data_IF_781076844614
#
_entry.id   IF_781076844614
#
_cell.length_a   1.000
_cell.length_b   1.000
_cell.length_c   1.000
_cell.angle_alpha   90.00
_cell.angle_beta   90.00
_cell.angle_gamma   90.00
#
_symmetry.space_group_name_H-M   'P 1'
#
loop_
_entity.id
_entity.type
_entity.pdbx_description
1 polymer ?
#
# COMPACT_ATOMS: atom_id res chain seq x y z
N UNK A 1 -30.69 -45.28 -50.64
CA UNK A 1 -30.93 -46.06 -49.28
C UNK A 1 -30.40 -46.80 -48.49
N UNK A 2 -28.99 -46.39 -48.69
CA UNK A 2 -27.53 -46.98 -47.63
C UNK A 2 -27.24 -45.99 -46.83
N UNK A 3 -27.36 -44.39 -47.34
CA UNK A 3 -26.97 -43.42 -46.87
C UNK A 3 -27.09 -42.90 -45.30
N UNK A 4 -29.00 -43.36 -45.98
CA UNK A 4 -29.73 -43.13 -44.10
C UNK A 4 -29.30 -43.77 -43.51
N UNK A 5 -29.27 -45.35 -43.70
CA UNK A 5 -28.98 -46.12 -42.52
C UNK A 5 -27.60 -45.67 -41.73
N UNK A 6 -26.64 -45.07 -42.19
CA UNK A 6 -25.42 -44.94 -41.56
C UNK A 6 -25.48 -43.53 -40.57
N UNK A 7 -26.14 -42.85 -41.08
CA UNK A 7 -27.12 -41.77 -39.90
C UNK A 7 -27.66 -41.75 -38.71
N UNK A 8 -28.82 -43.37 -39.24
CA UNK A 8 -29.60 -43.65 -37.67
C UNK A 8 -28.48 -44.34 -36.33
N UNK A 9 -27.61 -44.89 -37.38
CA UNK A 9 -26.75 -45.41 -36.36
C UNK A 9 -25.56 -44.57 -36.15
N UNK A 10 -25.29 -43.52 -36.39
CA UNK A 10 -24.65 -42.61 -36.03
C UNK A 10 -25.19 -41.89 -34.60
N UNK A 11 -26.48 -41.25 -34.94
CA UNK A 11 -27.08 -40.73 -33.74
C UNK A 11 -27.50 -41.50 -32.53
N UNK A 12 -27.57 -42.94 -32.71
CA UNK A 12 -27.75 -44.18 -31.78
C UNK A 12 -26.54 -44.38 -30.84
N UNK A 13 -25.26 -44.18 -31.45
CA UNK A 13 -24.19 -44.72 -30.85
C UNK A 13 -23.69 -42.84 -29.53
N UNK A 14 -24.09 -41.86 -30.02
CA UNK A 14 -24.20 -40.52 -29.69
C UNK A 14 -25.07 -40.61 -28.34
N UNK A 15 -26.35 -41.19 -28.18
CA UNK A 15 -27.03 -40.88 -26.95
C UNK A 15 -26.67 -42.03 -26.34
N UNK A 16 -26.22 -43.11 -26.52
CA UNK A 16 -25.61 -43.92 -25.39
C UNK A 16 -24.74 -43.12 -24.61
N UNK A 17 -23.81 -42.73 -25.52
CA UNK A 17 -22.27 -41.67 -24.36
C UNK A 17 -22.45 -41.42 -23.31
N UNK A 18 -24.04 -39.98 -23.78
CA UNK A 18 -23.89 -39.08 -22.71
C UNK A 18 -24.75 -39.36 -21.37
N UNK A 19 -25.14 -40.83 -21.02
CA UNK A 19 -25.60 -41.46 -19.43
C UNK A 19 -24.87 -41.96 -18.73
N UNK A 20 -23.77 -42.46 -18.69
CA UNK A 20 -22.56 -42.54 -17.94
C UNK A 20 -21.29 -41.82 -17.50
N UNK A 21 -21.78 -40.36 -17.34
CA UNK A 21 -21.12 -39.62 -16.35
C UNK A 21 -21.48 -40.32 -14.75
N UNK A 22 -21.50 -41.40 -14.22
CA UNK A 22 -21.66 -41.92 -12.91
C UNK A 22 -20.67 -40.79 -12.29
N UNK A 23 -20.13 -40.28 -11.33
CA UNK A 23 -19.43 -39.30 -10.56
C UNK A 23 -19.24 -40.87 -9.67
N UNK A 24 -18.30 -41.15 -9.69
CA UNK A 24 -17.58 -41.65 -8.50
C UNK A 24 -17.06 -40.96 -7.77
N UNK A 25 -18.01 -40.46 -6.84
CA UNK A 25 -17.51 -39.96 -5.32
C UNK A 25 -17.12 -40.90 -4.73
N UNK A 26 -15.84 -40.58 -5.10
CA UNK A 26 -14.52 -41.79 -3.67
C UNK A 26 -14.98 -41.02 -2.37
N UNK A 27 -15.97 -41.97 -1.74
CA UNK A 27 -16.27 -41.73 -0.01
C UNK A 27 -15.08 -41.21 0.58
N UNK A 28 -13.39 -41.69 0.58
CA UNK A 28 -12.68 -41.34 0.93
C UNK A 28 -12.07 -40.14 0.19
N UNK A 29 -12.34 -39.05 -0.42
CA UNK A 29 -11.81 -37.73 -0.66
C UNK A 29 -13.34 -36.84 0.16
N UNK A 30 -14.53 -37.21 0.26
CA UNK A 30 -15.32 -36.47 0.95
C UNK A 30 -14.81 -36.60 2.52
N UNK A 31 -14.62 -37.48 3.11
CA UNK A 31 -14.06 -37.20 4.33
C UNK A 31 -12.60 -36.81 5.05
N UNK A 32 -12.21 -36.87 3.82
CA UNK A 32 -10.73 -36.02 4.25
C UNK A 32 -11.02 -34.33 3.69
N UNK A 33 -11.73 -33.76 2.87
CA UNK A 33 -11.83 -32.75 2.21
C UNK A 33 -12.88 -31.98 3.60
N UNK A 34 -14.03 -32.68 4.32
CA UNK A 34 -14.83 -32.36 5.50
C UNK A 34 -13.72 -32.18 6.64
N UNK A 35 -12.93 -32.90 7.10
CA UNK A 35 -11.65 -33.24 8.20
C UNK A 35 -11.17 -31.90 8.10
N UNK A 36 -10.29 -31.33 7.22
CA UNK A 36 -10.19 -30.16 6.22
C UNK A 36 -10.18 -28.61 6.94
N UNK A 37 -11.81 -29.01 6.78
CA UNK A 37 -12.84 -27.81 6.36
C UNK A 37 -12.96 -27.45 8.30
N UNK A 38 -13.46 -28.08 8.84
CA UNK A 38 -13.62 -28.01 10.32
C UNK A 38 -12.09 -27.87 11.17
N UNK A 39 -10.74 -28.15 10.64
CA UNK A 39 -9.57 -27.59 11.31
C UNK A 39 -9.55 -26.57 10.89
N UNK A 40 -10.02 -25.60 9.95
CA UNK A 40 -9.81 -24.18 9.01
C UNK A 40 -10.77 -23.48 9.68
N UNK A 41 -11.84 -23.88 9.91
CA UNK A 41 -13.11 -23.37 10.98
C UNK A 41 -12.44 -22.89 12.31
N UNK A 42 -11.62 -24.45 12.90
CA UNK A 42 -11.38 -24.29 14.02
C UNK A 42 -9.85 -23.05 13.92
N UNK A 43 -9.31 -22.85 13.37
CA UNK A 43 -8.20 -21.98 13.04
C UNK A 43 -8.83 -20.80 12.96
N UNK A 44 -10.05 -20.39 12.19
CA UNK A 44 -10.83 -19.02 11.93
C UNK A 44 -11.08 -18.62 13.70
N UNK A 45 -11.75 -19.54 14.27
CA UNK A 45 -12.39 -18.79 15.30
C UNK A 45 -11.25 -19.04 16.45
N UNK A 46 -10.10 -19.29 16.28
CA UNK A 46 -9.36 -19.25 17.05
C UNK A 46 -8.58 -17.74 17.03
N UNK A 47 -8.13 -17.77 15.84
CA UNK A 47 -7.80 -15.90 15.24
C UNK A 47 -8.74 -15.37 15.61
N UNK A 48 -10.10 -15.43 15.25
CA UNK A 48 -10.98 -14.40 16.15
C UNK A 48 -10.49 -14.13 17.22
N UNK A 49 -11.02 -14.83 18.32
CA UNK A 49 -10.75 -15.30 19.96
C UNK A 49 -9.15 -14.08 20.19
N UNK A 50 -8.21 -14.56 19.25
CA UNK A 50 -7.00 -14.09 19.44
C UNK A 50 -6.66 -12.26 19.56
N UNK A 51 -7.77 -12.28 18.23
CA UNK A 51 -8.22 -10.40 17.99
C UNK A 51 -8.53 -10.13 18.86
N UNK A 52 -9.93 -10.25 19.83
CA UNK A 52 -10.83 -9.84 20.31
C UNK A 52 -9.44 -9.35 21.60
N UNK A 53 -8.95 -10.37 22.06
CA UNK A 53 -7.39 -10.33 23.08
C UNK A 53 -6.52 -9.55 23.13
N UNK A 54 -6.49 -8.58 21.62
CA UNK A 54 -5.46 -7.78 20.58
C UNK A 54 -4.07 -8.56 20.58
N UNK A 55 -4.26 -10.03 20.45
CA UNK A 55 -2.42 -10.80 20.28
C UNK A 55 -2.61 -10.60 18.73
N UNK A 56 -1.96 -9.77 18.51
CA UNK A 56 -1.71 -9.14 16.96
C UNK A 56 -0.46 -10.72 16.60
N UNK A 57 0.25 -10.74 17.27
CA UNK A 57 0.94 -12.47 17.00
C UNK A 57 0.39 -13.11 17.15
N UNK A 58 0.12 -13.93 17.83
CA UNK A 58 -0.75 -14.96 17.14
C UNK A 58 -1.90 -14.89 16.37
N UNK A 59 -2.33 -14.15 16.08
CA UNK A 59 -3.13 -13.53 15.25
C UNK A 59 -2.30 -13.97 13.32
N UNK A 60 -0.89 -13.27 13.51
CA UNK A 60 -0.32 -13.49 12.49
C UNK A 60 0.08 -14.75 12.67
N UNK A 61 0.51 -15.76 13.41
CA UNK A 61 0.75 -17.03 13.42
C UNK A 61 -0.04 -17.68 12.70
N UNK A 62 -0.93 -17.47 13.87
CA UNK A 62 -2.78 -18.82 13.07
C UNK A 62 -2.58 -18.08 11.39
N UNK A 63 -2.72 -16.92 10.76
CA UNK A 63 -3.16 -16.82 9.37
C UNK A 63 -1.65 -17.53 8.66
N UNK A 64 -0.43 -17.30 8.87
CA UNK A 64 0.69 -18.16 8.48
C UNK A 64 0.32 -19.82 8.25
N UNK A 65 -0.34 -20.00 9.39
CA UNK A 65 -0.55 -21.72 9.30
C UNK A 65 -1.41 -21.87 8.36
N UNK A 66 -2.86 -21.12 7.78
CA UNK A 66 -3.79 -20.83 7.08
C UNK A 66 -3.18 -21.10 5.69
N UNK A 67 -2.37 -20.07 5.47
CA UNK A 67 -1.90 -19.97 3.94
C UNK A 67 -0.93 -20.99 3.29
N UNK A 68 0.62 -20.89 4.15
CA UNK A 68 1.80 -21.63 4.07
C UNK A 68 1.35 -23.31 4.11
N UNK A 69 0.88 -23.28 5.50
CA UNK A 69 0.73 -24.88 6.04
C UNK A 69 -0.70 -25.59 4.74
N UNK A 70 -1.82 -24.68 5.66
CA UNK A 70 -2.67 -25.69 5.08
C UNK A 70 -3.37 -24.86 3.35
N UNK A 71 -2.67 -23.91 3.05
CA UNK A 71 -3.05 -23.47 1.79
C UNK A 71 -4.53 -22.98 1.17
N UNK A 72 -5.58 -22.33 2.10
CA UNK A 72 -6.52 -22.41 1.95
C UNK A 72 -6.62 -21.55 0.81
N UNK A 73 -6.02 -21.14 0.13
CA UNK A 73 -6.32 -20.30 -1.41
C UNK A 73 -6.50 -21.37 -2.34
N UNK A 74 -6.31 -22.43 -2.00
CA UNK A 74 -6.09 -23.32 -3.41
C UNK A 74 -7.10 -24.61 -2.87
N UNK A 75 -8.24 -23.95 -2.19
CA UNK A 75 -9.03 -25.53 -1.75
C UNK A 75 -9.82 -24.69 -2.47
N UNK A 76 -10.82 -25.16 -3.27
CA UNK A 76 -12.22 -24.84 -4.09
C UNK A 76 -13.37 -25.04 -3.46
N UNK A 77 -13.61 -25.66 -2.42
CA UNK A 77 -14.88 -25.57 -2.00
C UNK A 77 -14.72 -24.41 -0.78
N UNK A 78 -13.76 -23.84 -0.25
CA UNK A 78 -13.81 -23.05 0.60
C UNK A 78 -14.58 -21.70 -0.04
N UNK A 79 -13.91 -21.17 -0.40
CA UNK A 79 -14.90 -19.67 -1.16
C UNK A 79 -15.97 -19.74 -1.13
N UNK A 80 -17.09 -20.66 -1.49
CA UNK A 80 -18.27 -20.61 -1.01
C UNK A 80 -18.73 -20.84 0.50
N UNK A 81 -18.20 -21.06 1.39
CA UNK A 81 -18.60 -20.45 2.72
C UNK A 81 -17.67 -19.69 3.26
N UNK A 82 -16.55 -19.23 3.02
CA UNK A 82 -15.36 -18.66 3.58
C UNK A 82 -14.99 -17.32 2.73
N UNK A 83 -15.59 -15.91 3.93
CA UNK A 83 -15.01 -15.26 2.59
C UNK A 83 -13.43 -14.61 3.01
N UNK A 84 -12.95 -15.02 1.66
CA UNK A 84 -11.66 -15.05 1.54
C UNK A 84 -10.88 -13.67 1.55
N UNK A 85 -11.64 -12.68 1.43
CA UNK A 85 -11.39 -11.43 1.42
C UNK A 85 -11.69 -10.22 2.61
N UNK A 86 -11.94 -10.79 3.43
CA UNK A 86 -12.59 -10.87 4.68
C UNK A 86 -11.18 -11.46 5.84
N UNK A 87 -10.81 -12.75 5.19
CA UNK A 87 -9.53 -13.43 6.22
C UNK A 87 -8.31 -12.45 5.75
N UNK A 88 -8.13 -12.17 4.30
CA UNK A 88 -7.26 -11.23 3.76
C UNK A 88 -7.07 -9.23 4.73
N UNK A 89 -8.27 -9.36 4.51
CA UNK A 89 -8.49 -7.30 4.86
C UNK A 89 -8.16 -7.94 6.77
N UNK A 90 -8.56 -9.21 7.18
CA UNK A 90 -8.40 -8.88 8.83
C UNK A 90 -6.68 -9.72 9.05
N UNK A 91 -6.37 -10.19 8.13
CA UNK A 91 -4.68 -10.64 8.01
C UNK A 91 -3.85 -9.36 7.99
N UNK A 92 -4.52 -8.26 6.85
CA UNK A 92 -3.71 -7.22 6.38
C UNK A 92 -3.94 -5.70 7.96
N UNK A 93 -4.67 -5.83 8.58
CA UNK A 93 -5.01 -5.43 9.36
C UNK A 93 -4.33 -5.99 11.45
N UNK A 94 -4.06 -6.96 10.98
CA UNK A 94 -3.21 -7.44 12.29
C UNK A 94 -2.10 -6.99 11.74
N UNK A 95 -1.57 -7.24 10.83
CA UNK A 95 0.18 -6.89 10.35
C UNK A 95 -0.08 -5.38 10.53
N UNK A 96 -1.16 -4.58 10.12
CA UNK A 96 -0.68 -3.01 10.37
C UNK A 96 -0.54 -2.11 12.02
N UNK A 97 -1.06 -3.47 12.88
CA UNK A 97 -1.39 -3.03 14.52
C UNK A 97 0.46 -3.49 14.71
N UNK A 98 0.65 -4.29 14.11
CA UNK A 98 2.23 -4.90 14.81
C UNK A 98 3.32 -3.95 13.97
N UNK A 99 2.66 -2.59 13.34
CA UNK A 99 3.87 -1.27 12.64
C UNK A 99 4.45 -2.44 11.61
N UNK A 100 3.71 -3.54 10.58
CA UNK A 100 4.46 -4.26 9.98
C UNK A 100 3.67 -3.97 8.57
N UNK A 101 3.89 -2.77 8.26
CA UNK A 101 3.56 -1.91 6.78
C UNK A 101 3.78 -2.30 6.18
N UNK A 102 4.98 -2.71 5.68
CA UNK A 102 5.52 -3.55 4.08
C UNK A 102 4.28 -4.97 3.72
N UNK A 103 4.71 -5.99 4.80
CA UNK A 103 3.42 -7.45 4.79
C UNK A 103 2.27 -6.84 4.33
N UNK A 104 1.62 -5.95 5.66
CA UNK A 104 0.16 -5.50 5.44
C UNK A 104 -0.21 -5.29 4.40
N UNK A 105 0.84 -4.23 3.43
CA UNK A 105 0.45 -3.40 2.21
C UNK A 105 0.68 -4.42 1.12
N UNK A 106 1.55 -5.64 1.07
CA UNK A 106 1.74 -6.42 -0.03
C UNK A 106 0.06 -7.26 0.11
N UNK A 107 -0.82 -7.16 1.15
CA UNK A 107 -1.70 -8.28 1.02
C UNK A 107 -2.66 -7.30 0.52
N UNK A 108 -2.85 -6.38 1.26
CA UNK A 108 -3.90 -5.10 0.55
C UNK A 108 -3.85 -4.88 -0.91
N UNK A 109 -2.70 -4.92 -1.49
CA UNK A 109 -2.44 -5.22 -2.92
C UNK A 109 -2.81 -6.33 -3.39
N UNK A 110 -2.88 -7.46 -2.96
CA UNK A 110 -3.35 -8.85 -3.75
C UNK A 110 -4.81 -8.95 -3.42
N UNK A 111 -5.42 -8.08 -2.42
CA UNK A 111 -6.65 -8.26 -2.34
C UNK A 111 -7.41 -7.34 -3.46
N UNK A 112 -7.14 -5.88 -3.82
CA UNK A 112 -7.21 -4.83 -4.33
C UNK A 112 -6.93 -5.80 -6.15
N UNK A 113 -5.95 -5.98 -6.40
CA UNK A 113 -5.75 -6.87 -7.76
C UNK A 113 -6.04 -7.78 -8.20
N UNK A 114 -6.67 -9.46 -7.28
CA UNK A 114 -6.78 -10.63 -7.68
C UNK A 114 -8.17 -11.08 -7.45
N UNK A 115 -9.00 -10.06 -6.02
CA UNK A 115 -10.09 -10.58 -5.78
C UNK A 115 -11.33 -9.33 -6.02
N UNK A 116 -10.73 -7.97 -5.19
CA UNK A 116 -11.81 -6.58 -5.16
C UNK A 116 -11.17 -5.33 -5.64
N UNK A 117 -11.09 -5.04 -6.77
CA UNK A 117 -10.81 -3.78 -7.36
C UNK A 117 -11.35 -2.78 -6.42
N UNK A 118 -12.55 -2.92 -5.67
CA UNK A 118 -13.61 -2.08 -5.09
C UNK A 118 -13.55 -2.06 -3.76
N UNK A 119 -12.63 -3.08 -3.04
CA UNK A 119 -12.63 -2.92 -1.63
C UNK A 119 -12.59 -2.02 -0.97
N UNK A 120 -13.23 -1.01 -0.11
CA UNK A 120 -13.05 -0.23 0.66
C UNK A 120 -11.84 -0.47 1.51
N UNK A 121 -12.18 -1.50 2.56
CA UNK A 121 -11.51 -1.51 3.63
C UNK A 121 -9.88 -1.52 3.09
N UNK A 122 -9.48 -2.31 2.10
CA UNK A 122 -8.26 -2.36 1.68
C UNK A 122 -7.82 -1.09 1.51
N UNK A 123 -8.28 -0.18 0.95
CA UNK A 123 -8.00 1.35 0.46
C UNK A 123 -7.87 2.40 1.40
N UNK A 124 -8.75 1.94 2.54
CA UNK A 124 -8.67 2.74 3.80
C UNK A 124 -7.76 2.23 4.42
N UNK A 125 -7.39 0.82 4.66
CA UNK A 125 -6.13 0.82 5.46
C UNK A 125 -4.64 1.04 4.55
N UNK A 126 -4.79 0.83 3.29
CA UNK A 126 -3.66 1.39 2.38
C UNK A 126 -3.13 3.06 2.96
N UNK A 127 -4.49 3.73 2.60
CA UNK A 127 -4.20 5.40 3.32
C UNK A 127 -3.51 5.35 4.52
N UNK A 128 -3.81 4.88 5.08
CA UNK A 128 -4.01 4.87 7.19
C UNK A 128 -2.63 4.06 7.00
N UNK A 129 -1.59 3.56 6.20
CA UNK A 129 -0.40 3.24 6.44
C UNK A 129 0.28 4.53 5.52
N UNK A 130 0.17 4.89 4.71
CA UNK A 130 0.34 6.02 3.98
C UNK A 130 0.68 7.63 4.63
N UNK A 131 0.12 7.67 5.99
CA UNK A 131 -0.50 8.94 6.69
C UNK A 131 0.96 8.31 7.62
N UNK A 132 0.92 7.02 7.96
CA UNK A 132 1.83 6.93 9.06
C UNK A 132 2.94 6.88 8.98
N UNK A 133 3.70 6.49 8.17
CA UNK A 133 4.73 6.53 6.95
C UNK A 133 5.22 8.34 6.46
N UNK A 134 4.56 9.00 6.65
CA UNK A 134 4.29 10.41 6.55
C UNK A 134 4.19 10.56 5.05
N UNK A 135 3.86 9.76 3.83
CA UNK A 135 3.64 9.50 2.43
C UNK A 135 2.54 9.99 2.37
N UNK A 136 2.59 11.41 2.36
CA UNK A 136 1.06 11.81 2.05
C UNK A 136 1.00 12.39 1.05
N UNK A 137 1.91 12.27 -0.26
CA UNK A 137 1.58 12.84 -1.67
C UNK A 137 1.16 11.51 -1.95
N UNK A 138 1.95 10.53 -1.69
CA UNK A 138 1.23 9.18 -2.25
C UNK A 138 -0.13 8.78 -1.84
N UNK A 139 -0.21 9.04 -0.13
CA UNK A 139 -1.46 8.90 0.02
C UNK A 139 -2.96 9.71 -1.10
N UNK A 140 -2.07 10.81 -1.06
CA UNK A 140 -3.57 12.09 -1.99
C UNK A 140 -3.57 11.31 -3.35
N UNK A 141 -2.56 11.15 -4.11
CA UNK A 141 -2.73 10.05 -5.29
C UNK A 141 -3.13 9.21 -5.11
N UNK A 142 -2.94 8.25 -4.13
CA UNK A 142 -4.18 6.86 -4.32
C UNK A 142 -5.71 7.09 -3.92
N UNK A 143 -5.95 8.70 -3.11
CA UNK A 143 -7.15 8.79 -2.59
C UNK A 143 -7.64 9.54 -4.01
N UNK A 144 -7.19 10.11 -5.10
CA UNK A 144 -7.60 10.96 -5.96
C UNK A 144 -8.16 9.39 -7.11
N UNK A 145 -7.34 8.33 -6.88
CA UNK A 145 -7.77 6.64 -8.38
C UNK A 145 -9.05 6.61 -7.09
N UNK A 146 -8.90 6.40 -5.80
CA UNK A 146 -10.13 5.82 -5.00
C UNK A 146 -11.46 6.34 -5.37
N UNK A 147 -11.66 7.38 -5.29
CA UNK A 147 -12.47 8.84 -5.78
C UNK A 147 -13.31 8.66 -6.81
N UNK A 148 -12.29 8.51 -8.24
CA UNK A 148 -12.81 7.87 -9.59
C UNK A 148 -13.48 6.25 -9.59
N UNK A 149 -12.48 5.25 -8.25
CA UNK A 149 -13.44 4.36 -8.47
C UNK A 149 -14.56 3.95 -7.94
N UNK A 150 -14.88 4.75 -7.01
CA UNK A 150 -15.53 4.43 -5.71
C UNK A 150 -16.34 6.06 -5.62
N UNK A 151 -17.49 5.88 -4.87
CA UNK A 151 -18.33 6.73 -4.08
C UNK A 151 -17.18 7.55 -2.99
N UNK A 152 -17.33 8.70 -2.73
CA UNK A 152 -16.49 9.33 -1.72
C UNK A 152 -17.93 8.71 -0.15
N UNK A 153 -17.41 8.32 0.51
CA UNK A 153 -17.67 7.83 2.01
C UNK A 153 -17.11 8.83 3.08
N UNK A 154 -17.62 9.04 4.36
CA UNK A 154 -17.58 10.05 5.19
C UNK A 154 -15.87 9.27 5.81
N UNK A 155 -15.63 8.28 5.38
CA UNK A 155 -14.33 7.66 6.26
C UNK A 155 -13.28 8.09 5.04
N UNK A 156 -13.34 8.27 4.11
CA UNK A 156 -12.56 8.70 2.91
C UNK A 156 -12.28 10.83 3.19
N UNK A 157 -13.42 11.09 3.40
CA UNK A 157 -13.26 12.59 3.32
C UNK A 157 -12.32 12.68 4.99
N UNK A 158 -12.71 12.30 5.78
CA UNK A 158 -11.52 12.22 6.92
C UNK A 158 -10.20 11.95 7.15
N UNK A 159 -9.55 11.53 6.41
CA UNK A 159 -8.59 10.75 5.24
C UNK A 159 -8.20 12.05 4.65
N UNK A 160 -9.00 12.64 3.82
CA UNK A 160 -8.73 13.73 3.18
C UNK A 160 -7.99 14.39 3.88
N UNK A 161 -9.03 15.18 4.73
CA UNK A 161 -8.63 16.31 5.81
C UNK A 161 -7.00 16.44 6.62
N UNK A 162 -7.05 14.68 6.61
CA UNK A 162 -5.73 14.70 7.23
C UNK A 162 -4.86 14.96 6.34
N UNK A 163 -5.08 14.42 5.35
CA UNK A 163 -3.69 14.42 4.09
C UNK A 163 -3.62 15.64 3.56
N UNK A 164 -4.38 16.19 3.41
CA UNK A 164 -4.00 18.17 3.03
C UNK A 164 -3.67 18.65 4.13
N UNK A 165 -4.02 19.13 5.28
CA UNK A 165 -3.45 19.58 6.21
C UNK A 165 -1.89 19.19 6.43
N UNK A 166 -1.60 17.74 6.31
CA UNK A 166 -0.25 17.85 6.32
C UNK A 166 0.57 17.79 5.55
N UNK A 167 0.33 17.57 3.84
CA UNK A 167 1.17 18.24 2.58
C UNK A 167 0.98 19.70 3.08
N UNK A 168 0.15 20.56 3.53
CA UNK A 168 0.11 22.17 3.58
C UNK A 168 1.07 22.46 4.58
N UNK A 169 1.24 22.00 5.65
CA UNK A 169 2.33 21.77 6.64
C UNK A 169 3.84 21.40 6.37
N UNK A 170 3.55 20.55 5.48
CA UNK A 170 5.14 20.19 4.96
C UNK A 170 5.89 21.35 4.08
N UNK A 171 4.54 21.39 2.84
CA UNK A 171 4.92 22.82 1.79
C UNK A 171 5.36 24.21 2.99
N UNK A 172 4.91 24.43 3.67
CA UNK A 172 5.09 25.78 4.58
C UNK A 172 6.55 25.90 5.29
N UNK A 173 6.86 24.44 5.42
CA UNK A 173 7.96 23.82 6.53
C UNK A 173 9.10 24.32 5.33
N UNK A 174 8.98 23.15 4.28
CA UNK A 174 9.58 23.85 2.93
C UNK A 174 9.78 25.53 2.61
N UNK A 175 8.84 26.13 2.44
CA UNK A 175 9.49 27.29 2.12
C UNK A 175 10.10 27.71 3.32
N UNK A 176 9.60 28.15 4.37
CA UNK A 176 10.26 28.49 5.71
C UNK A 176 12.02 28.31 5.75
N UNK A 177 12.22 27.00 5.53
CA UNK A 177 13.66 26.17 5.74
C UNK A 177 13.91 27.16 4.01
N UNK A 178 13.48 27.09 3.09
CA UNK A 178 14.02 28.25 2.01
C UNK A 178 14.22 29.46 2.30
N UNK A 179 13.44 30.20 2.40
CA UNK A 179 13.72 31.51 2.96
C UNK A 179 14.63 31.60 3.82
N UNK A 180 15.22 31.23 4.77
CA UNK A 180 16.00 30.54 6.20
C UNK A 180 17.18 31.34 5.41
N UNK A 181 17.45 29.87 4.37
CA UNK A 181 18.71 29.61 4.02
C UNK A 181 19.03 30.32 2.90
N UNK A 182 18.31 30.96 2.35
CA UNK A 182 17.99 32.25 0.91
C UNK A 182 18.78 33.85 2.12
N UNK A 183 18.33 33.94 2.96
CA UNK A 183 18.13 34.87 4.06
C UNK A 183 20.15 34.47 4.41
N UNK A 184 20.57 33.59 4.89
CA UNK A 184 22.07 33.07 4.87
C UNK A 184 22.49 33.05 3.97
N UNK A 185 22.41 33.57 3.18
CA UNK A 185 23.24 33.72 2.02
C UNK A 185 23.55 35.31 1.60
N UNK A 186 22.26 35.50 1.73
CA UNK A 186 22.22 36.75 1.35
C UNK A 186 23.26 37.53 2.40
N UNK A 187 23.20 37.46 3.67
CA UNK A 187 24.38 37.72 4.60
C UNK A 187 25.61 37.47 4.49
N UNK A 188 25.83 36.10 4.13
CA UNK A 188 27.16 36.39 3.80
C UNK A 188 27.55 36.96 2.52
N UNK A 189 26.85 37.10 1.32
CA UNK A 189 27.37 38.00 0.28
C UNK A 189 27.69 39.31 1.21
N UNK A 190 26.38 39.99 1.55
CA UNK A 190 26.68 41.29 2.42
C UNK A 190 28.02 41.04 2.88
N UNK A 191 28.35 40.30 3.84
CA UNK A 191 29.66 40.53 4.43
C UNK A 191 31.12 40.53 3.62
N UNK A 192 31.01 39.54 2.30
CA UNK A 192 32.28 39.52 1.19
C UNK A 192 31.88 41.03 0.65
N UNK A 193 30.71 41.59 0.06
CA UNK A 193 30.95 42.92 -0.69
C UNK A 193 31.10 43.71 0.76
N UNK A 194 31.48 43.83 1.70
CA UNK A 194 31.65 44.95 2.96
C UNK A 194 33.31 44.56 2.98
N UNK A 195 33.79 43.33 3.21
CA UNK A 195 35.10 43.19 3.04
C UNK A 195 35.86 43.66 1.79
N UNK A 196 35.29 43.83 0.65
CA UNK A 196 35.88 44.40 -0.92
C UNK A 196 36.04 45.62 -0.46
N UNK A 197 34.96 46.23 -0.02
CA UNK A 197 34.39 47.93 0.12
C UNK A 197 35.94 48.35 0.97
N UNK A 198 36.25 47.69 1.94
CA UNK A 198 37.45 48.07 2.75
C UNK A 198 38.83 47.56 2.30
N UNK A 199 38.89 46.38 1.97
CA UNK A 199 40.28 46.18 0.98
C UNK A 199 40.05 47.52 -0.03
N UNK A 200 39.06 48.13 -0.95
CA UNK A 200 39.21 49.04 -1.56
C UNK A 200 39.80 50.29 -1.33
N UNK A 201 38.96 50.79 0.05
CA UNK A 201 39.46 51.72 0.33
C UNK A 201 40.58 51.89 1.00
N UNK A 202 41.16 51.11 1.26
CA UNK A 202 42.54 50.75 2.20
C UNK A 202 43.33 50.99 1.21
N UNK A 203 43.24 50.52 -0.41
CA UNK A 203 43.70 50.40 -1.96
C UNK A 203 44.26 52.16 -2.15
N UNK A 204 43.36 53.05 -1.84
CA UNK A 204 42.85 54.58 -1.76
C UNK A 204 43.31 55.21 -1.26
N UNK A 205 43.31 55.18 -0.17
CA UNK A 205 43.83 55.69 1.48
C UNK A 205 45.90 55.36 0.75
N UNK A 206 46.64 54.16 0.67
CA UNK A 206 47.44 54.06 0.47
C UNK A 206 47.98 54.72 -1.13
N UNK A 207 47.32 54.71 -2.22
CA UNK A 207 47.63 55.50 -2.79
C UNK A 207 47.79 56.74 -2.69
N UNK A 208 46.79 57.54 -2.43
CA UNK A 208 46.82 58.95 -1.46
C UNK A 208 48.13 59.06 -0.67
N UNK A 209 48.74 58.77 0.02
CA UNK A 209 49.49 58.67 1.12
C UNK A 209 50.92 58.68 0.40
N UNK A 210 51.25 57.74 -0.82
CA UNK A 210 51.93 57.65 -1.65
C UNK A 210 52.41 58.62 -2.24
N UNK A 211 51.02 60.09 -2.85
CA UNK A 211 51.38 60.55 -3.89
C UNK A 211 51.43 62.02 -2.66
N UNK A 212 51.19 62.19 -1.42
CA UNK A 212 51.21 63.48 -0.54
C UNK A 212 53.21 63.28 -0.16
N UNK A 213 53.69 62.17 -0.25
CA UNK A 213 54.91 61.65 0.19
C UNK A 213 55.63 62.52 -0.45
N UNK A 214 55.28 61.78 -2.00
CA UNK A 214 56.51 62.52 -3.01
C UNK A 214 56.40 64.20 -3.04
N UNK A 215 55.10 64.98 -2.79
CA UNK A 215 54.84 66.38 -2.85
C UNK A 215 55.56 66.87 -1.76
N UNK A 216 55.89 65.93 -0.70
CA UNK A 216 56.61 67.06 0.60
C UNK A 216 57.66 65.95 0.79
N UNK A 217 58.92 65.86 0.25
CA UNK A 217 59.83 65.57 -0.12
C UNK A 217 60.81 66.12 -0.69
N UNK A 218 60.30 66.75 -2.24
CA UNK A 218 60.46 67.81 -3.20
C UNK A 218 60.35 69.13 -2.31
#
# INVERSE_FOLDING_TARGET
MKEKQDEEEKEEITEIIIEDDIQIVNPDLEDKSKNKNDEIKAILEKIKNDYKEKNYQKVEDNYKLLFEEKNIENIDNINKEINMIEILNNYALALYYQMKYEPSTKILFKIIVNYDNKNKDAYLLLLKILCDINEYQKANLLLEKVNKIMNNTEEFEQISKIIESNIKIKNNNIKREFYCNAQKEIFQLKKQLHFFYWCFYSIIVLIIGNYLSKIFIE
#
